data_IF_044349039603
#
_entry.id   IF_044349039603
#
_cell.length_a   1.000
_cell.length_b   1.000
_cell.length_c   1.000
_cell.angle_alpha   90.00
_cell.angle_beta   90.00
_cell.angle_gamma   90.00
#
_symmetry.space_group_name_H-M   'P 1'
#
loop_
_entity.id
_entity.type
_entity.pdbx_description
1 polymer ?
#
# COMPACT_ATOMS: atom_id res chain seq x y z
N UNK A 1 -10.47 42.71 -15.72
CA UNK A 1 -11.63 42.35 -14.99
C UNK A 1 -11.62 40.42 -14.67
N UNK A 2 -11.97 39.99 -16.39
CA UNK A 2 -12.66 38.23 -16.46
C UNK A 2 -11.09 37.82 -15.79
N UNK A 3 -10.11 37.95 -16.00
CA UNK A 3 -8.57 37.13 -15.67
C UNK A 3 -8.90 37.39 -14.54
N UNK A 4 -9.04 38.25 -13.53
CA UNK A 4 -8.89 38.35 -12.14
C UNK A 4 -10.20 37.60 -11.30
N UNK A 5 -11.28 37.66 -11.66
CA UNK A 5 -12.38 36.68 -11.45
C UNK A 5 -12.14 35.42 -11.23
N UNK A 6 -11.43 34.85 -13.02
CA UNK A 6 -10.95 33.30 -13.77
C UNK A 6 -10.17 32.73 -12.84
N UNK A 7 -9.01 33.33 -11.88
CA UNK A 7 -8.21 33.11 -11.40
C UNK A 7 -8.94 33.36 -9.42
N UNK A 8 -9.80 33.94 -8.98
CA UNK A 8 -9.81 33.95 -7.68
C UNK A 8 -10.80 32.54 -7.67
N UNK A 9 -11.85 32.34 -9.30
CA UNK A 9 -12.50 31.33 -9.03
C UNK A 9 -11.67 29.79 -9.03
N UNK A 10 -10.77 29.57 -9.73
CA UNK A 10 -9.65 28.54 -9.84
C UNK A 10 -8.94 28.35 -8.25
N UNK A 11 -8.49 29.62 -8.14
CA UNK A 11 -8.07 29.33 -6.42
C UNK A 11 -8.91 28.98 -5.51
N UNK A 12 -10.08 29.70 -5.62
CA UNK A 12 -11.12 28.93 -4.54
C UNK A 12 -11.62 27.63 -4.53
N UNK A 13 -11.91 27.36 -5.65
CA UNK A 13 -11.82 25.64 -5.86
C UNK A 13 -10.71 24.93 -5.91
N UNK A 14 -9.49 25.12 -5.78
CA UNK A 14 -8.54 24.60 -5.58
C UNK A 14 -8.32 24.44 -4.13
N UNK A 15 -8.13 25.28 -3.32
CA UNK A 15 -8.82 25.10 -1.45
C UNK A 15 -9.61 24.39 -1.14
N UNK A 16 -10.89 24.36 -1.60
CA UNK A 16 -11.88 23.73 -1.41
C UNK A 16 -11.36 22.06 -1.68
N UNK A 17 -11.02 21.45 -2.76
CA UNK A 17 -10.43 20.40 -3.36
C UNK A 17 -9.35 19.77 -2.46
N UNK A 18 -8.55 20.77 -1.89
CA UNK A 18 -7.29 19.84 -0.48
C UNK A 18 -7.90 20.52 0.68
N UNK A 19 -9.09 20.84 1.06
CA UNK A 19 -9.69 20.85 1.96
C UNK A 19 -11.10 19.25 2.41
N UNK A 20 -11.23 19.06 1.07
CA UNK A 20 -12.23 17.65 0.89
C UNK A 20 -11.12 16.71 1.28
N UNK A 21 -9.92 16.53 0.29
CA UNK A 21 -8.68 15.42 0.26
C UNK A 21 -8.38 15.67 1.44
N UNK A 22 -7.79 16.78 2.29
CA UNK A 22 -7.63 16.52 3.77
C UNK A 22 -8.60 15.32 4.86
N UNK A 23 -9.93 16.10 4.42
CA UNK A 23 -11.27 15.47 5.36
C UNK A 23 -11.38 13.86 4.67
N UNK A 24 -10.89 13.52 3.48
CA UNK A 24 -10.97 12.27 3.00
C UNK A 24 -10.14 11.01 3.56
N UNK A 25 -8.95 11.98 3.67
CA UNK A 25 -7.72 11.33 4.32
C UNK A 25 -7.84 10.76 5.61
N UNK A 26 -8.10 11.66 7.01
CA UNK A 26 -7.66 11.55 7.92
C UNK A 26 -9.43 10.59 7.89
N UNK A 27 -10.68 10.88 7.41
CA UNK A 27 -12.15 9.79 7.50
C UNK A 27 -11.22 8.11 7.00
N UNK A 28 -10.18 8.26 6.02
CA UNK A 28 -9.70 6.66 5.87
C UNK A 28 -8.51 6.11 6.56
N UNK A 29 -7.84 7.21 7.29
CA UNK A 29 -6.95 7.01 8.21
C UNK A 29 -7.55 6.01 9.79
N UNK A 30 -8.90 6.81 9.95
CA UNK A 30 -10.03 6.62 11.15
C UNK A 30 -10.60 5.74 10.74
N UNK A 31 -10.92 4.86 9.10
CA UNK A 31 -12.00 4.03 8.99
C UNK A 31 -10.36 2.89 9.14
N UNK A 32 -9.25 2.92 8.90
CA UNK A 32 -8.37 1.39 8.86
C UNK A 32 -7.96 1.02 10.71
N UNK A 33 -7.94 2.10 11.23
CA UNK A 33 -7.62 2.47 12.61
C UNK A 33 -8.82 1.43 13.39
N UNK A 34 -10.16 1.71 13.01
CA UNK A 34 -11.05 0.75 13.42
C UNK A 34 -11.39 -0.29 12.99
N UNK A 35 -10.96 -0.27 11.61
CA UNK A 35 -10.50 -1.69 11.21
C UNK A 35 -9.86 -2.83 11.75
N UNK A 36 -8.51 -2.39 12.48
CA UNK A 36 -7.74 -3.17 12.79
C UNK A 36 -8.02 -3.19 14.40
N UNK A 37 -8.93 -2.22 15.16
CA UNK A 37 -9.09 -2.74 16.34
C UNK A 37 -10.57 -3.62 16.24
N UNK A 38 -11.06 -3.79 15.35
CA UNK A 38 -12.54 -4.70 15.16
C UNK A 38 -11.51 -5.70 14.71
N UNK A 39 -10.54 -6.60 13.47
CA UNK A 39 -10.03 -7.24 13.41
C UNK A 39 -9.09 -7.47 14.99
N UNK A 40 -8.34 -6.65 15.55
CA UNK A 40 -8.13 -7.57 16.92
C UNK A 40 -8.42 -8.40 18.09
N UNK A 41 -10.38 -7.67 18.05
CA UNK A 41 -11.10 -7.73 19.07
C UNK A 41 -11.46 -9.37 18.56
N UNK A 42 -12.33 -9.27 17.50
CA UNK A 42 -12.93 -10.84 16.94
C UNK A 42 -11.89 -11.68 17.12
N UNK A 43 -12.25 -12.56 18.19
CA UNK A 43 -11.87 -14.00 18.76
C UNK A 43 -11.25 -15.17 17.71
N UNK A 44 -10.67 -15.51 17.07
CA UNK A 44 -9.94 -16.45 16.57
C UNK A 44 -10.33 -18.00 16.90
N UNK A 45 -10.76 -19.44 16.99
CA UNK A 45 -10.48 -20.27 17.71
C UNK A 45 -8.96 -21.10 17.46
N UNK A 46 -8.66 -21.41 18.72
CA UNK A 46 -7.21 -22.26 19.29
C UNK A 46 -7.31 -22.95 18.01
N UNK A 47 -7.95 -23.86 17.99
CA UNK A 47 -7.65 -25.46 17.02
C UNK A 47 -6.77 -24.89 15.93
N UNK A 48 -5.68 -25.77 15.66
CA UNK A 48 -5.03 -25.78 14.91
C UNK A 48 -5.20 -25.95 13.53
N UNK A 49 -6.47 -26.34 13.39
CA UNK A 49 -7.35 -26.00 11.88
C UNK A 49 -6.72 -24.55 11.25
N UNK A 50 -7.39 -23.12 12.54
CA UNK A 50 -7.35 -21.86 12.71
C UNK A 50 -5.57 -21.38 12.90
N UNK A 51 -4.88 -22.07 12.82
CA UNK A 51 -3.71 -21.45 12.49
C UNK A 51 -2.61 -20.49 11.32
N UNK A 52 -3.24 -20.49 10.34
CA UNK A 52 -3.07 -19.68 9.19
C UNK A 52 -4.14 -18.26 9.16
N UNK A 53 -5.33 -18.74 9.93
CA UNK A 53 -6.46 -17.73 9.69
C UNK A 53 -5.97 -16.53 11.15
N UNK A 54 -5.37 -17.07 11.91
CA UNK A 54 -4.53 -16.37 13.56
C UNK A 54 -3.21 -15.71 12.86
N UNK A 55 -2.89 -16.26 11.96
CA UNK A 55 -1.59 -15.28 11.28
C UNK A 55 -1.88 -14.35 10.34
N UNK A 56 -2.55 -14.65 9.73
CA UNK A 56 -3.63 -13.63 8.43
C UNK A 56 -4.10 -12.76 8.95
N UNK A 57 -4.88 -13.34 10.52
CA UNK A 57 -5.51 -11.96 11.73
C UNK A 57 -4.16 -11.30 11.59
N UNK A 58 -3.10 -11.60 12.39
CA UNK A 58 -2.55 -10.68 13.11
C UNK A 58 -1.96 -9.57 11.81
N UNK A 59 -1.67 -10.16 10.79
CA UNK A 59 -0.63 -9.78 10.04
C UNK A 59 -1.48 -8.32 9.13
N UNK A 60 -3.26 -8.93 9.01
CA UNK A 60 -3.73 -7.96 8.38
C UNK A 60 -4.12 -6.43 9.35
N UNK A 61 -4.21 -6.74 10.84
CA UNK A 61 -4.33 -6.10 12.05
C UNK A 61 -2.81 -4.88 11.46
N UNK A 62 -1.66 -5.77 11.41
CA UNK A 62 -0.37 -4.98 11.64
C UNK A 62 -0.56 -3.83 10.41
N UNK A 63 -0.60 -4.15 9.40
CA UNK A 63 -1.11 -3.71 7.81
C UNK A 63 -2.48 -2.55 8.13
N UNK A 64 -3.02 -2.51 8.59
CA UNK A 64 -3.99 -1.61 8.95
C UNK A 64 -3.72 -0.37 10.02
N UNK A 65 -2.97 -0.49 10.83
CA UNK A 65 -2.37 -0.28 11.49
C UNK A 65 -1.54 0.90 11.35
N UNK A 66 0.19 -0.15 10.35
CA UNK A 66 0.69 0.97 9.38
C UNK A 66 -0.56 1.98 8.19
N UNK A 67 -1.22 1.64 7.84
CA UNK A 67 -1.76 2.15 6.78
C UNK A 67 -2.00 3.30 7.46
N UNK A 68 -2.99 2.85 8.75
CA UNK A 68 -3.45 4.46 9.39
C UNK A 68 -2.55 5.54 9.94
N UNK A 69 -1.08 4.58 10.36
CA UNK A 69 -0.46 5.50 10.84
C UNK A 69 0.56 6.39 9.60
N UNK A 70 0.36 5.45 8.59
CA UNK A 70 1.22 6.45 7.15
C UNK A 70 0.38 8.02 6.95
N UNK A 71 -1.80 7.59 6.98
CA UNK A 71 -2.41 8.16 6.17
C UNK A 71 -2.25 9.86 7.64
N UNK A 72 -2.03 9.49 8.76
CA UNK A 72 -1.90 10.40 10.20
C UNK A 72 -0.62 11.51 9.70
N UNK A 73 -0.04 10.14 9.55
CA UNK A 73 1.49 11.05 9.30
C UNK A 73 2.07 12.09 7.94
N UNK A 74 0.84 11.53 7.33
CA UNK A 74 0.73 12.39 6.31
C UNK A 74 0.11 13.81 6.51
N UNK A 75 -0.80 13.49 6.99
CA UNK A 75 -1.62 14.71 7.54
C UNK A 75 -1.01 15.78 8.66
N UNK A 76 -0.16 15.23 8.86
CA UNK A 76 0.67 15.98 10.13
C UNK A 76 1.65 16.45 9.05
N UNK A 77 2.25 16.12 7.93
CA UNK A 77 3.69 16.38 7.62
C UNK A 77 3.63 17.42 6.42
N UNK A 78 2.53 17.20 6.12
CA UNK A 78 2.01 18.11 4.70
C UNK A 78 1.39 19.11 5.46
N UNK A 79 0.33 19.54 6.30
CA UNK A 79 -0.48 20.32 7.28
C UNK A 79 -1.30 20.60 6.31
N UNK A 80 -2.02 19.49 5.42
CA UNK A 80 -3.17 19.59 4.58
C UNK A 80 -2.54 20.12 2.86
N UNK A 81 -1.26 20.73 2.91
CA UNK A 81 -0.79 21.36 1.76
C UNK A 81 -0.53 20.32 0.71
N UNK A 82 -1.33 20.40 -0.51
CA UNK A 82 -1.12 19.54 -1.43
C UNK A 82 0.36 19.27 -2.06
N UNK A 83 0.66 20.71 -2.17
CA UNK A 83 2.01 21.68 -2.78
C UNK A 83 3.34 21.08 -2.29
N UNK A 84 3.49 20.56 -1.65
CA UNK A 84 4.31 19.93 -0.40
C UNK A 84 4.74 18.68 -0.89
N UNK A 85 4.83 18.15 -2.01
CA UNK A 85 5.05 17.02 -2.22
C UNK A 85 6.49 17.18 -2.19
N UNK A 86 7.10 16.79 -1.25
CA UNK A 86 8.56 17.22 -0.72
C UNK A 86 8.65 15.52 -0.57
N UNK A 87 10.19 15.06 -0.89
CA UNK A 87 10.82 13.91 -1.45
C UNK A 87 11.50 13.71 0.20
N UNK A 88 11.06 13.86 1.04
CA UNK A 88 10.64 13.06 2.22
C UNK A 88 9.35 12.54 2.04
N UNK A 89 8.49 13.25 1.99
CA UNK A 89 7.40 12.31 1.89
C UNK A 89 7.14 11.19 1.18
N UNK A 90 7.74 11.55 -0.22
CA UNK A 90 7.50 10.51 -1.23
C UNK A 90 8.07 9.20 -0.68
N UNK A 91 9.31 9.32 0.15
CA UNK A 91 10.66 8.76 0.82
C UNK A 91 9.87 7.56 1.84
N UNK A 92 9.23 8.51 3.03
CA UNK A 92 8.27 8.08 3.82
C UNK A 92 7.34 7.34 3.44
N UNK A 93 6.48 7.16 1.94
CA UNK A 93 5.57 6.79 1.42
C UNK A 93 6.13 5.23 1.24
N UNK A 94 6.71 5.48 0.18
CA UNK A 94 7.95 4.02 -0.26
C UNK A 94 8.10 3.18 0.83
N UNK A 95 9.15 3.53 1.94
CA UNK A 95 9.18 2.60 3.29
C UNK A 95 7.99 1.90 3.42
N UNK A 96 6.90 2.90 3.66
CA UNK A 96 5.63 2.53 4.47
C UNK A 96 5.24 1.91 4.04
N UNK A 97 4.03 1.88 2.79
CA UNK A 97 3.65 1.21 1.65
C UNK A 97 4.46 -0.15 1.37
N UNK A 98 5.27 0.01 1.32
CA UNK A 98 5.83 -1.50 0.77
C UNK A 98 6.22 -2.06 2.40
N UNK A 99 6.08 -1.63 3.60
CA UNK A 99 5.93 -2.55 4.75
C UNK A 99 4.27 -3.39 4.90
N UNK A 100 3.31 -2.53 4.24
CA UNK A 100 2.06 -3.08 4.51
C UNK A 100 1.76 -3.43 3.29
N UNK A 101 2.40 -3.83 2.73
CA UNK A 101 2.10 -4.94 1.04
C UNK A 101 2.61 -5.78 1.45
N UNK A 102 3.80 -5.82 2.76
CA UNK A 102 4.31 -7.18 2.93
C UNK A 102 3.44 -7.78 3.68
N UNK A 103 3.01 -7.08 5.22
CA UNK A 103 2.52 -7.45 5.51
C UNK A 103 0.60 -8.03 4.79
N UNK A 104 0.28 -7.37 4.19
CA UNK A 104 -0.90 -7.88 3.18
C UNK A 104 -0.86 -8.91 2.47
N UNK A 105 -0.08 -9.26 1.78
CA UNK A 105 0.71 -10.29 0.81
C UNK A 105 0.80 -11.33 1.74
N UNK A 106 1.68 -11.15 2.81
CA UNK A 106 1.73 -12.52 3.78
C UNK A 106 0.46 -13.00 4.32
N UNK A 107 -0.52 -12.10 4.45
CA UNK A 107 -1.61 -12.26 5.17
C UNK A 107 -2.92 -13.24 3.72
N UNK A 108 -2.87 -12.54 2.90
CA UNK A 108 -2.94 -13.46 2.00
C UNK A 108 -2.68 -15.36 1.39
N UNK A 109 -1.38 -15.02 1.33
CA UNK A 109 -0.74 -15.87 1.38
C UNK A 109 -1.08 -16.99 2.44
N UNK A 110 -0.95 -16.55 4.10
CA UNK A 110 -1.26 -17.63 4.92
C UNK A 110 -2.28 -18.34 4.53
N UNK A 111 -3.68 -17.65 4.15
CA UNK A 111 -4.91 -18.13 3.92
C UNK A 111 -5.03 -19.21 2.56
N UNK A 112 -4.27 -18.91 1.08
CA UNK A 112 -4.16 -19.01 0.03
C UNK A 112 -3.37 -20.43 0.27
N UNK A 113 -2.32 -20.73 0.78
CA UNK A 113 -1.24 -21.73 0.43
C UNK A 113 -0.36 -21.63 1.78
N UNK A 114 -0.67 -22.21 2.87
CA UNK A 114 0.68 -22.81 3.83
C UNK A 114 1.73 -22.67 3.68
N UNK A 115 2.48 -23.27 2.88
CA UNK A 115 3.50 -23.47 2.74
C UNK A 115 4.07 -22.57 2.11
N UNK A 116 3.39 -21.30 1.23
CA UNK A 116 4.18 -20.44 0.45
C UNK A 116 4.80 -19.51 1.27
N UNK A 117 4.02 -18.93 3.00
CA UNK A 117 4.07 -18.14 3.47
C UNK A 117 5.73 -18.34 4.36
N UNK A 118 6.86 -18.95 4.28
CA UNK A 118 7.75 -19.18 5.05
C UNK A 118 8.47 -17.82 5.87
N UNK A 119 9.20 -18.24 6.67
CA UNK A 119 9.91 -17.06 7.47
C UNK A 119 10.90 -17.08 6.86
N UNK A 120 11.96 -18.27 5.89
CA UNK A 120 13.02 -17.26 4.80
C UNK A 120 12.30 -16.25 4.17
N UNK A 121 11.56 -16.45 3.50
CA UNK A 121 10.91 -15.93 2.51
C UNK A 121 10.57 -14.70 3.35
N UNK A 122 10.24 -14.31 4.09
CA UNK A 122 9.30 -13.13 5.06
C UNK A 122 10.92 -12.54 5.23
N UNK A 123 11.93 -13.17 5.69
CA UNK A 123 13.01 -12.66 6.26
C UNK A 123 13.80 -11.96 4.72
N UNK A 124 13.72 -12.84 3.75
CA UNK A 124 14.20 -11.92 2.25
C UNK A 124 13.27 -10.48 1.68
N UNK A 125 12.07 -11.06 2.07
CA UNK A 125 11.46 -9.80 1.02
C UNK A 125 11.83 -8.62 2.81
N UNK A 126 11.58 -8.85 4.14
CA UNK A 126 11.98 -8.08 5.08
C UNK A 126 13.36 -7.10 5.19
N UNK A 127 14.42 -8.08 4.36
CA UNK A 127 16.18 -7.53 3.94
C UNK A 127 15.92 -6.65 2.83
N UNK A 128 14.98 -7.23 1.62
CA UNK A 128 14.78 -6.13 0.63
C UNK A 128 13.66 -4.63 1.27
N UNK A 129 12.85 -4.87 1.97
CA UNK A 129 12.60 -3.65 2.68
C UNK A 129 13.26 -3.03 3.11
N UNK A 130 14.67 -3.49 3.91
CA UNK A 130 15.28 -2.85 4.86
C UNK A 130 16.23 -2.47 3.58
N UNK A 131 16.50 -2.41 2.76
CA UNK A 131 17.38 -2.18 1.93
C UNK A 131 16.97 -1.11 1.44
N UNK A 132 15.42 -0.83 0.88
CA UNK A 132 14.47 0.34 0.48
C UNK A 132 14.72 1.29 1.10
N UNK A 133 14.42 0.63 2.64
CA UNK A 133 14.27 1.93 3.50
C UNK A 133 16.45 2.83 3.33
N UNK A 134 17.34 1.83 3.38
CA UNK A 134 18.24 2.63 3.11
C UNK A 134 18.85 3.19 2.44
N UNK A 135 18.22 3.38 0.96
CA UNK A 135 18.10 3.95 -0.20
C UNK A 135 17.39 5.23 0.12
N UNK A 136 15.79 5.00 0.46
CA UNK A 136 15.13 5.85 0.46
C UNK A 136 15.35 7.46 1.88
N UNK A 137 16.50 6.55 3.19
CA UNK A 137 17.16 7.84 3.44
C UNK A 137 17.90 7.97 3.27
N UNK A 138 19.04 7.37 2.40
CA UNK A 138 20.18 7.91 1.62
C UNK A 138 20.09 9.07 0.93
N UNK A 139 18.75 9.16 0.02
CA UNK A 139 18.15 10.26 -0.92
C UNK A 139 17.72 11.27 0.12
N UNK A 140 18.05 11.23 1.07
CA UNK A 140 17.59 12.40 1.96
C UNK A 140 18.80 13.23 2.65
N UNK A 141 19.80 12.46 2.68
CA UNK A 141 21.30 12.95 3.42
C UNK A 141 21.46 13.80 2.85
N UNK A 142 22.39 14.87 3.25
CA UNK A 142 22.89 15.98 2.22
C UNK A 142 23.91 15.17 1.35
N UNK A 143 24.88 14.74 2.49
CA UNK A 143 26.28 14.00 1.70
C UNK A 143 26.02 13.49 0.24
N UNK A 144 24.60 13.11 0.17
CA UNK A 144 24.52 12.21 -1.21
C UNK A 144 23.80 12.60 -2.15
N UNK A 145 23.35 14.23 -1.98
CA UNK A 145 22.31 14.86 -2.70
C UNK A 145 22.82 14.84 -4.17
N UNK A 146 24.12 14.89 -4.77
CA UNK A 146 24.01 14.88 -6.20
C UNK A 146 23.76 13.64 -7.15
N UNK A 147 23.29 12.14 -5.80
CA UNK A 147 23.17 10.94 -6.46
C UNK A 147 21.40 10.38 -5.74
N UNK A 148 20.88 11.47 -5.53
CA UNK A 148 19.68 11.52 -4.84
C UNK A 148 18.36 10.91 -5.71
N UNK A 149 18.29 11.56 -6.98
CA UNK A 149 17.39 10.28 -7.92
C UNK A 149 17.50 9.12 -8.33
N UNK A 150 19.21 8.87 -8.48
CA UNK A 150 19.68 7.65 -8.30
C UNK A 150 18.75 6.50 -6.96
N UNK A 151 19.13 7.16 -6.14
CA UNK A 151 19.21 6.55 -4.74
C UNK A 151 16.95 6.13 -4.76
N UNK A 152 16.52 7.60 -4.92
CA UNK A 152 15.07 7.36 -4.89
C UNK A 152 14.65 6.11 -6.24
N UNK A 153 15.16 6.46 -7.44
CA UNK A 153 14.55 5.61 -8.49
C UNK A 153 14.90 4.23 -8.30
N UNK A 154 16.10 3.82 -7.62
CA UNK A 154 16.50 2.51 -7.12
C UNK A 154 15.43 1.94 -5.82
N UNK A 155 15.19 2.86 -5.27
CA UNK A 155 14.10 2.33 -4.04
C UNK A 155 12.75 1.84 -4.61
N UNK A 156 12.39 2.72 -5.39
CA UNK A 156 10.76 2.21 -6.15
C UNK A 156 11.20 1.35 -6.89
N UNK A 157 11.88 1.44 -8.04
CA UNK A 157 12.30 0.26 -8.84
C UNK A 157 12.28 -1.25 -7.82
N UNK A 158 12.73 -1.21 -6.58
CA UNK A 158 12.93 -2.39 -5.52
C UNK A 158 11.39 -3.12 -5.13
N UNK A 159 10.45 -1.29 -5.24
CA UNK A 159 9.26 -1.61 -4.61
C UNK A 159 8.30 -2.17 -5.64
N UNK A 160 8.69 -1.33 -6.95
CA UNK A 160 7.44 -2.02 -8.09
C UNK A 160 7.93 -3.80 -8.50
N UNK A 161 9.05 -4.05 -8.05
CA UNK A 161 9.38 -5.09 -8.27
C UNK A 161 9.18 -6.33 -7.57
N UNK A 162 8.60 -6.29 -6.48
CA UNK A 162 8.00 -6.34 -5.51
C UNK A 162 6.70 -6.60 -5.51
N UNK A 163 6.11 -5.88 -5.66
CA UNK A 163 4.73 -6.02 -6.24
C UNK A 163 4.40 -6.11 -7.33
N UNK A 164 5.16 -6.33 -8.95
CA UNK A 164 4.94 -7.13 -9.93
C UNK A 164 5.20 -8.66 -9.57
N UNK A 165 6.45 -9.18 -8.94
CA UNK A 165 6.67 -10.40 -8.17
C UNK A 165 5.49 -10.72 -7.42
N UNK A 166 4.57 -10.00 -6.13
CA UNK A 166 3.76 -10.74 -5.90
C UNK A 166 2.27 -11.01 -6.43
N UNK A 167 1.71 -9.82 -6.94
CA UNK A 167 0.69 -10.13 -8.37
C UNK A 167 0.45 -11.34 -9.14
N UNK A 168 2.08 -11.65 -9.83
CA UNK A 168 2.72 -13.25 -10.15
C UNK A 168 2.53 -13.96 -9.35
N UNK A 169 3.01 -14.32 -8.14
CA UNK A 169 3.05 -15.07 -7.45
C UNK A 169 1.29 -15.41 -6.54
N UNK A 170 0.38 -14.38 -6.38
CA UNK A 170 -0.73 -14.80 -6.53
C UNK A 170 -1.74 -15.40 -6.91
N UNK A 171 -1.68 -14.72 -8.69
CA UNK A 171 -2.46 -15.52 -9.53
C UNK A 171 -1.82 -16.79 -9.62
N UNK A 172 -0.70 -16.86 -9.65
CA UNK A 172 -0.53 -18.07 -10.02
C UNK A 172 -1.34 -19.65 -8.76
N UNK A 173 -0.61 -18.95 -7.33
CA UNK A 173 -1.46 -19.44 -6.18
C UNK A 173 -2.67 -19.63 -6.00
N UNK A 174 -3.90 -18.47 -7.06
CA UNK A 174 -5.44 -18.43 -7.05
C UNK A 174 -5.40 -19.57 -7.34
N UNK A 175 -4.79 -19.46 -8.93
CA UNK A 175 -5.10 -20.77 -10.12
C UNK A 175 -4.97 -21.72 -9.50
N UNK A 176 -4.02 -22.29 -8.99
CA UNK A 176 -3.84 -23.94 -8.13
C UNK A 176 -4.90 -23.87 -7.30
N UNK A 177 -5.56 -22.88 -6.51
CA UNK A 177 -6.19 -23.13 -5.49
C UNK A 177 -7.77 -23.33 -6.09
N UNK A 178 -7.99 -22.87 -7.12
CA UNK A 178 -9.44 -23.05 -8.00
C UNK A 178 -9.40 -24.57 -8.65
N UNK A 179 -8.33 -24.53 -9.05
CA UNK A 179 -7.66 -26.30 -10.00
C UNK A 179 -8.67 -27.22 -8.61
N UNK A 180 -7.85 -27.06 -7.73
CA UNK A 180 -7.66 -27.77 -6.32
C UNK A 180 -9.53 -28.36 -6.06
N UNK A 181 -9.83 -27.20 -5.71
CA UNK A 181 -11.55 -27.10 -5.64
C UNK A 181 -12.21 -27.29 -6.88
N UNK A 182 -11.99 -26.97 -7.24
CA UNK A 182 -12.89 -27.94 -8.70
C UNK A 182 -12.90 -29.46 -8.79
N UNK A 183 -11.44 -30.28 -8.51
CA UNK A 183 -11.90 -31.49 -8.30
C UNK A 183 -11.60 -31.98 -7.38
N UNK A 184 -11.98 -31.34 -6.12
CA UNK A 184 -12.73 -31.58 -4.55
C UNK A 184 -14.03 -31.50 -4.42
N UNK A 185 -14.81 -29.87 -4.69
CA UNK A 185 -15.99 -29.92 -4.38
C UNK A 185 -17.21 -29.13 -5.40
N UNK A 186 -18.37 -30.07 -5.31
CA UNK A 186 -19.28 -29.52 -5.95
C UNK A 186 -19.90 -27.93 -5.87
N UNK A 187 -19.81 -26.94 -6.55
CA UNK A 187 -20.86 -25.77 -6.59
C UNK A 187 -20.45 -24.92 -5.44
N UNK A 188 -20.73 -24.96 -4.32
CA UNK A 188 -20.84 -24.45 -3.26
C UNK A 188 -19.21 -23.56 -2.79
N UNK A 189 -18.32 -23.83 -3.12
CA UNK A 189 -17.25 -22.84 -2.61
C UNK A 189 -16.66 -21.89 -4.21
N UNK A 190 -17.48 -21.82 -5.04
CA UNK A 190 -17.29 -20.77 -5.91
C UNK A 190 -17.33 -19.45 -5.68
N UNK A 191 -18.23 -19.31 -5.28
CA UNK A 191 -18.67 -17.81 -4.14
C UNK A 191 -17.04 -17.47 -3.17
N UNK A 192 -16.89 -18.03 -2.34
CA UNK A 192 -15.26 -18.05 -1.64
C UNK A 192 -14.50 -17.08 -2.25
N UNK A 193 -14.12 -18.63 -3.54
CA UNK A 193 -13.15 -18.17 -4.32
C UNK A 193 -13.01 -16.45 -4.92
N UNK A 194 -14.10 -16.54 -5.62
CA UNK A 194 -14.47 -14.80 -6.29
C UNK A 194 -14.25 -14.02 -5.70
N UNK A 195 -14.37 -14.19 -4.33
CA UNK A 195 -14.07 -12.68 -3.29
C UNK A 195 -13.18 -12.85 -3.04
N UNK A 196 -12.26 -13.79 -3.36
CA UNK A 196 -10.33 -13.84 -2.88
C UNK A 196 -10.20 -13.21 -4.28
N UNK A 197 -10.49 -13.59 -5.08
CA UNK A 197 -9.90 -12.99 -6.53
C UNK A 197 -10.35 -11.21 -6.89
N UNK A 198 -11.55 -11.21 -6.71
CA UNK A 198 -12.18 -9.72 -6.53
C UNK A 198 -11.27 -8.99 -5.76
N UNK A 199 -10.82 -8.96 -4.59
CA UNK A 199 -10.23 -8.35 -3.30
C UNK A 199 -8.94 -8.16 -4.13
N UNK A 200 -8.26 -9.22 -4.50
CA UNK A 200 -6.66 -8.93 -5.64
C UNK A 200 -6.54 -7.98 -6.41
N UNK A 201 -7.72 -8.29 -7.42
CA UNK A 201 -8.15 -7.29 -8.54
C UNK A 201 -8.26 -5.72 -7.94
N UNK A 202 -8.63 -5.56 -6.86
CA UNK A 202 -8.94 -4.20 -6.07
C UNK A 202 -7.61 -4.19 -5.69
N UNK A 203 -6.89 -4.63 -4.81
CA UNK A 203 -5.83 -4.08 -4.67
C UNK A 203 -4.50 -3.91 -5.55
N UNK A 204 -4.35 -4.60 -6.63
CA UNK A 204 -3.53 -4.46 -7.74
C UNK A 204 -4.06 -3.27 -8.45
N UNK A 205 -5.53 -2.18 -8.43
CA UNK A 205 -5.74 -1.39 -9.08
C UNK A 205 -5.05 -0.32 -7.65
N UNK A 206 -5.58 -0.86 -6.61
CA UNK A 206 -5.06 0.45 -5.77
C UNK A 206 -3.63 0.50 -5.38
N UNK A 207 -2.65 -0.15 -5.85
CA UNK A 207 -1.33 -0.43 -6.11
C UNK A 207 -0.86 0.79 -7.30
N UNK A 208 -1.52 0.15 -8.32
CA UNK A 208 -1.08 1.00 -9.59
C UNK A 208 -2.21 2.31 -9.40
N UNK A 209 -2.85 2.28 -8.48
CA UNK A 209 -3.14 4.02 -8.17
C UNK A 209 -2.05 4.80 -6.87
N UNK A 210 -1.51 4.03 -6.29
CA UNK A 210 -0.19 4.38 -5.23
C UNK A 210 0.63 4.63 -6.22
N UNK A 211 1.22 4.02 -7.23
CA UNK A 211 2.04 4.16 -7.87
C UNK A 211 1.80 5.15 -8.58
N UNK A 212 0.59 5.29 -9.33
CA UNK A 212 0.93 6.85 -10.33
C UNK A 212 0.73 7.72 -9.39
N UNK A 213 0.09 8.11 -8.32
CA UNK A 213 0.14 9.39 -7.72
C UNK A 213 1.91 9.84 -7.03
N UNK A 214 2.26 8.23 -6.65
CA UNK A 214 3.71 8.89 -6.76
C UNK A 214 4.92 9.57 -7.64
N UNK A 215 4.38 8.92 -8.90
CA UNK A 215 5.12 9.71 -10.42
C UNK A 215 4.36 11.03 -10.90
N UNK A 216 3.29 11.08 -10.38
CA UNK A 216 2.76 12.49 -10.43
C UNK A 216 3.44 13.35 -10.24
N UNK A 217 4.05 13.60 -8.80
CA UNK A 217 4.44 14.47 -8.08
C UNK A 217 5.85 14.96 -9.32
N UNK A 218 6.29 14.08 -10.11
CA UNK A 218 7.32 14.61 -10.89
C UNK A 218 6.99 15.31 -12.26
N UNK A 219 5.72 14.52 -13.37
CA UNK A 219 5.26 14.96 -13.99
C UNK A 219 4.07 15.72 -13.94
N UNK A 220 3.48 15.99 -13.02
CA UNK A 220 3.01 17.25 -12.86
C UNK A 220 3.57 18.53 -12.86
N UNK A 221 4.78 18.65 -11.94
CA UNK A 221 5.80 19.74 -11.90
C UNK A 221 6.13 20.29 -13.31
N UNK A 222 6.25 18.93 -14.18
CA UNK A 222 6.99 19.16 -15.46
C UNK A 222 6.02 19.19 -16.87
N UNK A 223 4.90 19.34 -16.36
CA UNK A 223 3.44 19.77 -16.80
C UNK A 223 3.33 21.18 -16.84
N UNK A 224 3.36 21.61 -15.70
CA UNK A 224 2.85 22.83 -14.64
C UNK A 224 4.13 23.86 -15.27
N UNK A 225 5.24 23.35 -15.36
CA UNK A 225 6.29 24.63 -16.09
C UNK A 225 6.71 24.88 -17.68
N UNK A 226 5.61 23.98 -18.09
CA UNK A 226 5.48 24.22 -19.69
C UNK A 226 4.08 25.12 -19.69
#
# INVERSE_FOLDING_TARGET
MFLVILHTILFSSMHLLEKIFEELIQCNATVYLTLAMVMAWVKASLTPEYKPYRRAKRLLVGAYLFFSANLFAWCFLTKGEWNVYDYYIECADVILFYLEDIFICYAFFSLLNKRYATRRRMMIDAGLWLLTCALSVSAIIPTFLPYRDIFRLSALTLYIAFIVRFVYTYIRQYQASVRRLDNYYSNNMHGMIQWTGTSVILMAVSWFLAIMTMFQGVYFNLLVQV
#
